data_IF_722210188611
#
_entry.id   IF_722210188611
#
_cell.length_a   1.000
_cell.length_b   1.000
_cell.length_c   1.000
_cell.angle_alpha   90.00
_cell.angle_beta   90.00
_cell.angle_gamma   90.00
#
_symmetry.space_group_name_H-M   'P 1'
#
loop_
_entity.id
_entity.type
_entity.pdbx_description
1 polymer ?
#
# COMPACT_ATOMS: atom_id res chain seq x y z
N UNK A 1 -4.65 -4.40 2.69
CA UNK A 1 -4.65 -5.54 0.70
C UNK A 1 -5.95 -5.48 0.85
N UNK A 2 -6.61 -5.09 -0.23
CA UNK A 2 -7.90 -4.77 -0.54
C UNK A 2 -8.56 -5.47 -1.89
N UNK A 3 -7.92 -6.77 -1.92
CA UNK A 3 -8.08 -7.62 -3.57
C UNK A 3 -8.02 -8.92 -3.41
N UNK A 4 -8.80 -9.98 -3.54
CA UNK A 4 -8.06 -11.39 -3.57
C UNK A 4 -6.72 -11.39 -4.42
N UNK A 5 -5.98 -12.16 -3.26
CA UNK A 5 -4.82 -12.24 -3.80
C UNK A 5 -4.57 -13.40 -5.17
N UNK A 6 -5.00 -13.04 -6.34
CA UNK A 6 -4.20 -13.75 -7.38
C UNK A 6 -2.91 -13.13 -8.12
N UNK A 7 -2.72 -13.70 -9.17
CA UNK A 7 -1.98 -13.74 -10.60
C UNK A 7 -2.58 -13.90 -11.83
N UNK A 8 -2.16 -12.58 -12.52
CA UNK A 8 -2.78 -13.87 -14.20
C UNK A 8 -1.80 -13.48 -15.02
N UNK A 9 -1.49 -14.81 -15.25
CA UNK A 9 -0.59 -15.51 -16.71
C UNK A 9 -1.12 -14.21 -18.02
N UNK A 10 0.08 -13.58 -18.73
CA UNK A 10 -0.50 -13.01 -19.93
C UNK A 10 -0.18 -13.54 -20.87
N UNK A 11 1.09 -13.26 -20.50
CA UNK A 11 2.56 -14.29 -22.35
C UNK A 11 3.44 -14.64 -22.04
N UNK A 12 3.58 -15.82 -22.16
CA UNK A 12 5.39 -16.59 -21.70
C UNK A 12 6.09 -16.18 -23.16
N UNK A 13 7.19 -15.83 -23.25
CA UNK A 13 8.20 -15.60 -23.84
C UNK A 13 9.67 -15.81 -23.72
N UNK A 14 10.49 -16.92 -24.69
CA UNK A 14 11.42 -16.62 -24.06
C UNK A 14 12.06 -17.37 -22.83
N UNK A 15 12.53 -16.28 -21.86
CA UNK A 15 13.12 -16.48 -20.78
C UNK A 15 12.26 -16.09 -19.66
N UNK A 16 11.25 -15.08 -20.10
CA UNK A 16 10.52 -14.57 -19.13
C UNK A 16 9.03 -14.62 -19.47
N UNK A 17 8.20 -14.76 -18.08
CA UNK A 17 6.89 -14.64 -18.23
C UNK A 17 6.12 -13.26 -17.72
N UNK A 18 5.13 -12.67 -18.47
CA UNK A 18 4.56 -11.44 -18.10
C UNK A 18 3.04 -12.22 -17.46
N UNK A 19 3.38 -11.32 -16.31
CA UNK A 19 2.40 -11.42 -14.88
C UNK A 19 1.68 -10.54 -14.81
N UNK A 20 0.44 -10.50 -14.33
CA UNK A 20 -0.54 -9.26 -14.22
C UNK A 20 -0.28 -9.30 -12.47
N UNK A 21 0.00 -8.92 -11.56
CA UNK A 21 -0.26 -8.71 -10.05
C UNK A 21 -1.26 -8.36 -9.66
N UNK A 22 -1.98 -8.70 -8.29
CA UNK A 22 -3.04 -7.98 -8.04
C UNK A 22 -3.34 -6.50 -7.63
N UNK A 23 -1.93 -5.92 -7.47
CA UNK A 23 -1.62 -4.67 -7.36
C UNK A 23 -2.01 -3.76 -8.40
N UNK A 24 -2.36 -4.42 -9.95
CA UNK A 24 -2.55 -3.62 -11.46
C UNK A 24 -1.08 -3.41 -11.93
N UNK A 25 -0.28 -3.76 -11.47
CA UNK A 25 0.72 -3.82 -12.01
C UNK A 25 1.43 -4.72 -13.14
N UNK A 26 1.96 -4.87 -14.40
CA UNK A 26 2.03 -5.99 -15.14
C UNK A 26 3.77 -5.73 -15.48
N UNK A 27 3.86 -6.82 -15.07
CA UNK A 27 5.37 -7.30 -14.75
C UNK A 27 6.48 -8.44 -15.57
N UNK A 28 7.25 -8.24 -16.16
CA UNK A 28 8.26 -9.86 -16.27
C UNK A 28 8.71 -10.44 -15.14
N UNK A 29 8.80 -11.62 -15.08
CA UNK A 29 9.02 -13.15 -14.36
C UNK A 29 9.67 -13.94 -14.52
N UNK A 30 10.82 -14.51 -14.10
CA UNK A 30 11.59 -15.41 -14.62
C UNK A 30 10.65 -16.96 -15.20
N UNK A 31 10.54 -17.41 -16.55
CA UNK A 31 10.28 -18.34 -16.67
C UNK A 31 9.81 -19.30 -15.28
N UNK A 32 11.22 -19.78 -14.79
CA UNK A 32 11.28 -21.08 -14.18
C UNK A 32 11.00 -20.95 -12.73
N UNK A 33 10.14 -19.30 -12.77
CA UNK A 33 9.96 -19.30 -10.95
C UNK A 33 8.68 -20.37 -11.59
N UNK A 34 8.26 -20.84 -9.48
CA UNK A 34 7.11 -21.41 -9.51
C UNK A 34 6.04 -20.44 -9.39
N UNK A 35 4.75 -21.24 -9.11
CA UNK A 35 3.59 -20.66 -9.35
C UNK A 35 2.40 -21.69 -9.00
N UNK A 36 1.57 -21.38 -7.78
CA UNK A 36 0.43 -22.83 -7.82
C UNK A 36 -0.79 -22.16 -8.88
N UNK A 37 -1.39 -23.15 -9.12
CA UNK A 37 -2.99 -22.81 -9.51
C UNK A 37 -4.24 -22.77 -8.59
N UNK A 38 -4.48 -21.53 -8.93
CA UNK A 38 -5.46 -20.58 -7.86
C UNK A 38 -5.69 -19.95 -7.43
N UNK A 39 -6.35 -19.18 -6.15
CA UNK A 39 -6.25 -17.83 -5.83
C UNK A 39 -6.28 -18.34 -4.39
N UNK A 40 -5.50 -17.04 -3.58
CA UNK A 40 -5.36 -17.56 -1.67
C UNK A 40 -6.98 -17.50 -1.20
N UNK A 41 -6.95 -18.68 -0.43
CA UNK A 41 -8.45 -18.45 0.30
C UNK A 41 -8.62 -17.27 1.19
N UNK A 42 -9.92 -17.70 1.89
CA UNK A 42 -10.31 -16.66 3.20
C UNK A 42 -10.77 -15.27 2.20
N UNK A 43 -11.52 -15.14 1.28
CA UNK A 43 -12.07 -14.09 0.22
C UNK A 43 -12.83 -13.15 0.78
N UNK A 44 -13.22 -13.67 2.29
CA UNK A 44 -14.22 -12.40 2.73
C UNK A 44 -13.59 -11.87 4.22
N UNK A 45 -12.21 -11.99 3.67
CA UNK A 45 -11.58 -11.37 5.30
C UNK A 45 -11.30 -10.09 4.87
N UNK A 46 -12.00 -9.47 3.79
CA UNK A 46 -11.82 -8.04 3.87
C UNK A 46 -13.28 -7.25 4.33
N UNK A 47 -14.42 -8.27 4.52
CA UNK A 47 -15.69 -8.12 4.91
C UNK A 47 -15.63 -8.10 6.46
N UNK A 48 -14.61 -8.88 7.38
CA UNK A 48 -14.76 -9.02 8.64
C UNK A 48 -14.52 -7.66 9.52
N UNK A 49 -15.49 -7.24 10.05
CA UNK A 49 -14.82 -6.12 11.23
C UNK A 49 -14.75 -6.44 12.38
N UNK A 50 -13.93 -5.61 13.12
CA UNK A 50 -12.78 -6.06 14.27
C UNK A 50 -13.20 -5.81 15.16
N UNK A 51 -14.79 -4.91 15.57
CA UNK A 51 -15.37 -4.61 16.45
C UNK A 51 -15.36 -4.09 17.42
N UNK A 52 -14.09 -4.15 18.07
CA UNK A 52 -14.22 -3.61 19.63
C UNK A 52 -12.45 -3.36 19.71
N UNK A 53 -11.93 -2.23 20.70
CA UNK A 53 -10.34 -1.61 20.25
C UNK A 53 -9.47 -3.14 21.22
N UNK A 54 -10.00 -3.82 21.95
CA UNK A 54 -9.38 -4.70 22.38
C UNK A 54 -9.25 -6.23 21.57
N UNK A 55 -9.71 -5.80 20.19
CA UNK A 55 -9.29 -7.33 19.40
C UNK A 55 -8.48 -6.59 18.82
N UNK A 56 -7.88 -5.30 18.52
CA UNK A 56 -7.24 -5.01 17.46
C UNK A 56 -5.77 -4.70 18.18
N UNK A 57 -5.91 -4.77 19.94
CA UNK A 57 -4.66 -5.30 20.59
C UNK A 57 -4.28 -6.14 20.71
N UNK A 58 -4.87 -7.43 20.32
CA UNK A 58 -4.67 -9.00 20.75
C UNK A 58 -4.04 -9.27 18.75
N UNK A 59 -4.28 -8.29 18.20
CA UNK A 59 -3.79 -8.13 16.68
C UNK A 59 -2.38 -7.57 16.58
N UNK A 60 -2.12 -7.25 17.92
CA UNK A 60 -0.69 -6.79 18.01
C UNK A 60 -0.10 -4.74 17.53
N UNK A 61 -1.67 -5.04 17.39
CA UNK A 61 -1.88 -3.28 16.70
C UNK A 61 -2.16 -1.97 17.74
N UNK A 62 -0.70 -1.48 17.97
CA UNK A 62 -1.24 -0.37 18.91
C UNK A 62 -1.99 1.08 18.57
N UNK A 63 -2.50 1.66 19.24
CA UNK A 63 -3.28 2.74 18.95
C UNK A 63 -2.58 3.98 18.33
N UNK A 64 -2.57 4.54 17.64
CA UNK A 64 -2.20 5.58 16.43
C UNK A 64 -2.78 7.00 16.36
N UNK A 65 -2.19 7.85 17.53
CA UNK A 65 -2.74 9.59 17.39
C UNK A 65 -2.33 10.07 16.35
N UNK A 66 -3.71 10.71 15.89
CA UNK A 66 -3.34 11.55 14.62
C UNK A 66 -3.21 12.87 15.10
N UNK A 67 -1.70 13.56 13.88
CA UNK A 67 -1.14 14.32 13.86
C UNK A 67 -1.77 15.73 14.60
N UNK A 68 -3.16 15.98 13.73
CA UNK A 68 -4.00 17.49 14.46
C UNK A 68 -4.02 17.69 15.90
N UNK A 69 -4.36 16.58 16.71
CA UNK A 69 -4.58 16.44 18.13
C UNK A 69 -2.90 16.73 18.85
N UNK A 70 -1.85 16.67 18.27
CA UNK A 70 -0.03 16.83 18.76
C UNK A 70 -0.03 18.23 19.14
N UNK A 71 0.88 18.35 19.21
CA UNK A 71 1.77 19.94 19.39
C UNK A 71 1.83 20.17 18.30
N UNK A 72 2.57 21.21 17.99
CA UNK A 72 3.25 21.65 16.77
C UNK A 72 4.60 21.08 16.73
N UNK A 73 5.57 20.87 17.96
CA UNK A 73 6.73 20.61 18.00
C UNK A 73 7.37 19.03 17.54
N UNK A 74 5.34 18.29 17.80
CA UNK A 74 5.86 16.47 17.73
C UNK A 74 5.34 16.21 16.11
N UNK A 75 4.14 17.36 15.41
CA UNK A 75 3.69 17.10 14.54
C UNK A 75 3.55 18.41 13.34
N UNK A 76 3.63 18.19 11.97
CA UNK A 76 3.61 19.48 11.17
C UNK A 76 2.00 19.93 11.65
N UNK A 77 0.73 19.11 11.36
CA UNK A 77 -0.33 19.07 12.02
C UNK A 77 -1.08 19.71 13.41
N UNK A 78 0.23 19.81 14.36
CA UNK A 78 -0.19 20.07 15.53
C UNK A 78 -0.20 21.32 15.75
N UNK A 79 -1.51 21.43 16.96
CA UNK A 79 -1.21 23.01 17.76
C UNK A 79 -3.03 23.74 16.89
N UNK A 80 -2.99 24.80 16.98
CA UNK A 80 -4.16 25.55 16.88
C UNK A 80 -5.10 25.73 17.92
N UNK A 81 -6.19 26.72 18.48
CA UNK A 81 -7.34 26.55 18.98
C UNK A 81 -7.96 25.94 19.13
N UNK A 82 -8.41 24.89 19.68
CA UNK A 82 -9.86 23.45 18.98
C UNK A 82 -9.04 23.07 18.10
N UNK A 83 -10.69 22.31 17.90
CA UNK A 83 -9.88 21.46 16.63
C UNK A 83 -9.96 22.08 15.51
N UNK A 84 -8.68 22.27 14.59
CA UNK A 84 -8.65 22.72 12.99
C UNK A 84 -8.14 22.25 11.93
N UNK A 85 -8.62 22.61 10.98
CA UNK A 85 -8.67 21.14 9.60
C UNK A 85 -7.06 21.43 9.84
N UNK A 86 -6.16 20.78 8.58
CA UNK A 86 -5.10 20.62 8.59
C UNK A 86 -4.27 21.48 8.25
N UNK A 87 -4.62 22.59 7.53
CA UNK A 87 -4.49 24.17 6.97
C UNK A 87 -3.16 24.09 6.00
N UNK A 88 -2.62 22.70 5.54
CA UNK A 88 -1.29 22.44 5.07
C UNK A 88 -1.69 21.12 3.77
N UNK A 89 -1.12 20.85 3.23
CA UNK A 89 -0.67 19.19 2.21
C UNK A 89 -0.64 18.50 3.55
N UNK A 90 -1.20 17.12 3.67
CA UNK A 90 -0.78 16.11 4.34
C UNK A 90 0.44 15.79 4.51
N UNK A 91 0.98 15.53 5.55
CA UNK A 91 2.75 15.19 5.74
C UNK A 91 2.28 14.47 6.95
N UNK A 92 3.36 13.11 6.69
CA UNK A 92 3.81 12.20 8.09
C UNK A 92 4.40 13.37 9.00
N UNK A 93 4.57 12.72 10.29
CA UNK A 93 5.11 13.03 10.97
C UNK A 93 6.73 14.48 10.79
N UNK A 94 7.43 13.14 10.08
CA UNK A 94 8.71 13.81 9.52
C UNK A 94 8.72 14.92 8.64
N UNK A 95 7.59 15.42 8.29
CA UNK A 95 7.35 16.22 6.77
C UNK A 95 7.17 15.98 5.47
N UNK A 96 7.37 14.66 5.14
CA UNK A 96 7.34 14.17 3.82
C UNK A 96 5.78 14.34 3.85
N UNK A 97 5.49 14.42 2.42
CA UNK A 97 3.32 14.31 2.11
C UNK A 97 3.67 12.79 2.48
N UNK A 98 2.26 12.72 2.55
CA UNK A 98 1.43 11.73 2.80
C UNK A 98 0.52 11.24 1.66
N UNK A 99 0.17 12.05 0.88
CA UNK A 99 -0.92 11.78 -0.32
C UNK A 99 0.08 12.39 -1.90
N UNK A 100 0.10 11.25 -2.56
CA UNK A 100 0.06 11.70 -3.80
C UNK A 100 2.16 11.02 -4.07
N UNK A 101 2.89 11.66 -3.10
CA UNK A 101 4.29 11.10 -3.69
C UNK A 101 4.62 9.76 -3.62
N UNK A 102 5.07 9.71 -4.33
CA UNK A 102 6.21 8.40 -4.87
C UNK A 102 7.34 8.54 -4.01
N UNK A 103 7.34 7.32 -2.95
CA UNK A 103 8.12 7.38 -2.16
C UNK A 103 9.84 6.41 -2.66
N UNK A 104 9.28 5.97 -3.91
CA UNK A 104 10.41 5.05 -4.41
C UNK A 104 11.17 5.71 -5.29
N UNK A 105 12.92 6.05 -4.96
CA UNK A 105 13.98 6.83 -5.38
C UNK A 105 14.05 6.13 -6.84
N UNK A 106 14.97 5.02 -6.09
CA UNK A 106 16.02 3.88 -7.33
C UNK A 106 14.88 3.15 -7.95
N UNK A 107 15.22 2.63 -9.34
CA UNK A 107 14.51 1.97 -10.53
C UNK A 107 15.40 0.44 -10.36
N UNK A 108 16.12 -0.08 -9.44
CA UNK A 108 16.29 -1.18 -9.45
C UNK A 108 16.32 -2.53 -9.59
N UNK A 109 14.54 -2.28 -10.17
CA UNK A 109 13.69 -3.28 -10.37
C UNK A 109 12.49 -2.84 -11.09
N UNK A 110 12.56 -1.81 -12.19
CA UNK A 110 12.31 -1.12 -12.47
C UNK A 110 11.80 -1.74 -14.04
N UNK A 111 13.44 -2.32 -14.31
CA UNK A 111 13.50 -2.59 -16.12
C UNK A 111 12.81 -3.92 -16.05
N UNK A 112 11.65 -4.40 -15.06
CA UNK A 112 11.12 -5.74 -15.42
C UNK A 112 9.58 -5.58 -15.42
N UNK A 113 9.52 -4.08 -15.37
CA UNK A 113 7.70 -3.63 -15.18
C UNK A 113 7.70 -3.15 -16.51
N UNK A 114 6.58 -3.90 -17.04
CA UNK A 114 5.69 -3.56 -18.57
C UNK A 114 4.91 -2.59 -18.42
N UNK A 115 4.18 -2.70 -17.39
CA UNK A 115 3.34 -1.52 -17.00
C UNK A 115 2.87 -1.24 -15.68
N UNK A 116 3.16 0.12 -14.91
CA UNK A 116 2.53 0.73 -13.84
C UNK A 116 1.95 0.14 -13.65
N UNK A 117 1.76 0.21 -12.44
CA UNK A 117 0.37 0.13 -11.33
C UNK A 117 0.00 1.45 -11.25
N UNK A 118 0.62 2.58 -11.85
CA UNK A 118 0.70 3.79 -11.23
C UNK A 118 -0.65 4.46 -13.12
N UNK A 119 -1.89 5.17 -12.37
CA UNK A 119 -1.92 5.74 -13.24
C UNK A 119 -0.96 7.16 -13.86
N UNK A 120 -0.31 7.27 -14.96
CA UNK A 120 -0.22 8.29 -15.43
C UNK A 120 -1.30 9.90 -15.47
N UNK A 121 -0.59 10.53 -14.51
CA UNK A 121 -1.65 11.76 -14.51
C UNK A 121 -1.26 12.51 -15.59
#
# INVERSE_FOLDING_TARGET
>A
MRRPAWAQLLAKEGDFATVRLPSGEVRRVDARCMATIGQVSNLEHENQSIGKAGRARHMGLRPEVRGVVMNPRDHPHGGGEGKSPTGMPPKTPWGKPAMGLVTRRRKTGGGLIVRSRRRKS
#
